data_IF_818242232419
#
_entry.id   IF_818242232419
#
_cell.length_a   1.000
_cell.length_b   1.000
_cell.length_c   1.000
_cell.angle_alpha   90.00
_cell.angle_beta   90.00
_cell.angle_gamma   90.00
#
_symmetry.space_group_name_H-M   'P 1'
#
loop_
_entity.id
_entity.type
_entity.pdbx_description
1 polymer ?
#
# COMPACT_ATOMS: atom_id res chain seq x y z
N UNK A 1 -10.94 -1.80 -19.27
CA UNK A 1 -11.92 -3.29 -18.52
C UNK A 1 -12.79 -3.66 -19.91
N UNK A 2 -12.57 -5.21 -20.17
CA UNK A 2 -12.48 -5.94 -21.15
C UNK A 2 -13.59 -6.91 -21.18
N UNK A 3 -14.61 -7.96 -21.87
CA UNK A 3 -15.45 -8.89 -21.81
C UNK A 3 -14.59 -10.01 -20.45
N UNK A 4 -13.43 -10.06 -21.06
CA UNK A 4 -12.62 -11.45 -21.18
C UNK A 4 -12.15 -10.87 -19.61
N UNK A 5 -11.70 -9.82 -19.17
CA UNK A 5 -11.02 -9.88 -17.98
C UNK A 5 -12.91 -9.86 -16.67
N UNK A 6 -13.66 -9.49 -17.43
CA UNK A 6 -14.85 -9.63 -16.43
C UNK A 6 -15.81 -11.40 -16.29
N UNK A 7 -15.29 -12.19 -17.22
CA UNK A 7 -15.61 -13.40 -17.12
C UNK A 7 -14.51 -14.35 -16.27
N UNK A 8 -13.29 -13.82 -16.41
CA UNK A 8 -12.28 -14.19 -15.03
C UNK A 8 -12.72 -13.96 -13.73
N UNK A 9 -13.12 -12.44 -13.68
CA UNK A 9 -12.87 -12.03 -12.50
C UNK A 9 -14.68 -12.85 -11.86
N UNK A 10 -15.58 -12.68 -13.13
CA UNK A 10 -17.11 -13.53 -12.50
C UNK A 10 -16.94 -15.53 -11.57
N UNK A 11 -16.05 -15.95 -12.62
CA UNK A 11 -15.80 -17.22 -12.56
C UNK A 11 -14.79 -17.57 -11.06
N UNK A 12 -13.87 -16.87 -10.51
CA UNK A 12 -13.16 -16.55 -9.69
C UNK A 12 -13.84 -16.01 -8.65
N UNK A 13 -14.52 -15.43 -8.18
CA UNK A 13 -15.36 -14.90 -7.50
C UNK A 13 -15.89 -15.76 -6.16
N UNK A 14 -16.49 -16.95 -6.68
CA UNK A 14 -16.99 -18.17 -5.44
C UNK A 14 -15.45 -18.89 -4.70
N UNK A 15 -14.80 -18.75 -5.42
CA UNK A 15 -13.73 -19.81 -5.00
C UNK A 15 -12.38 -18.75 -3.80
N UNK A 16 -12.47 -17.29 -4.17
CA UNK A 16 -12.04 -16.32 -3.68
C UNK A 16 -12.91 -16.10 -1.74
N UNK A 17 -14.31 -15.83 -2.35
CA UNK A 17 -15.31 -15.65 -1.01
C UNK A 17 -14.80 -16.76 -0.32
N UNK A 18 -14.64 -17.70 -0.76
CA UNK A 18 -14.82 -19.21 0.26
C UNK A 18 -13.19 -19.51 1.29
N UNK A 19 -12.54 -19.16 0.25
CA UNK A 19 -11.12 -18.91 0.48
C UNK A 19 -11.31 -17.21 1.95
N UNK A 20 -11.61 -16.19 1.43
CA UNK A 20 -12.15 -15.58 2.48
C UNK A 20 -13.04 -15.75 3.64
N UNK A 21 -13.70 -16.63 3.49
CA UNK A 21 -15.03 -17.04 4.50
C UNK A 21 -14.28 -18.05 5.37
N UNK A 22 -13.51 -18.80 4.91
CA UNK A 22 -12.27 -19.55 6.07
C UNK A 22 -11.43 -18.67 6.37
N UNK A 23 -10.70 -17.75 6.49
CA UNK A 23 -10.06 -16.70 7.59
C UNK A 23 -10.87 -15.21 7.99
N UNK A 24 -12.13 -15.87 8.32
CA UNK A 24 -13.26 -14.71 8.98
C UNK A 24 -13.88 -13.64 8.44
N UNK A 25 -14.05 -14.10 6.88
CA UNK A 25 -14.58 -13.31 6.00
C UNK A 25 -14.57 -12.56 5.15
N UNK A 26 -12.82 -11.48 4.85
CA UNK A 26 -12.28 -10.80 4.45
C UNK A 26 -10.96 -10.79 4.35
N UNK A 27 -10.05 -10.02 3.42
CA UNK A 27 -8.45 -9.97 4.01
C UNK A 27 -8.06 -9.53 5.43
N UNK A 28 -7.45 -9.96 6.50
CA UNK A 28 -6.74 -8.92 7.23
C UNK A 28 -5.78 -7.88 7.07
N UNK A 29 -5.48 -7.90 5.70
CA UNK A 29 -4.50 -7.01 4.60
C UNK A 29 -4.58 -5.66 5.33
N UNK A 30 -6.37 -4.86 5.40
CA UNK A 30 -6.44 -3.61 5.62
C UNK A 30 -5.79 -2.95 6.85
N UNK A 31 -6.59 -4.08 8.06
CA UNK A 31 -6.73 -3.82 9.29
C UNK A 31 -4.81 -3.37 10.07
N UNK A 32 -4.37 -5.17 8.86
CA UNK A 32 -2.80 -4.79 9.24
C UNK A 32 -2.02 -3.42 8.88
N UNK A 33 -2.60 -2.92 7.91
CA UNK A 33 -1.55 -2.16 6.95
C UNK A 33 -1.98 -0.74 8.14
N UNK A 34 -3.38 -0.74 8.30
CA UNK A 34 -3.71 0.74 9.19
C UNK A 34 -3.17 0.36 10.36
N UNK A 35 -3.02 -0.50 11.29
CA UNK A 35 -1.89 -0.43 12.19
C UNK A 35 -0.68 -0.33 11.79
N UNK A 36 0.14 -0.88 11.26
CA UNK A 36 1.12 -0.62 10.91
C UNK A 36 1.15 0.77 10.31
N UNK A 37 0.51 1.52 9.76
CA UNK A 37 0.75 2.60 9.22
C UNK A 37 0.77 3.93 10.60
N UNK A 38 -0.08 3.57 11.81
CA UNK A 38 -0.16 4.31 12.77
C UNK A 38 1.33 3.96 13.50
N UNK A 39 1.14 3.01 13.85
CA UNK A 39 2.51 2.68 14.41
C UNK A 39 4.02 3.39 13.64
N UNK A 40 3.99 3.86 12.68
CA UNK A 40 4.89 4.18 11.98
C UNK A 40 4.87 5.76 12.29
N UNK A 41 3.80 6.28 12.51
CA UNK A 41 3.57 7.61 12.39
C UNK A 41 3.68 8.08 13.83
N UNK A 42 3.35 7.58 15.20
CA UNK A 42 3.82 7.33 16.04
C UNK A 42 4.88 7.33 16.63
N UNK A 43 5.85 6.48 15.89
CA UNK A 43 7.54 6.67 15.80
C UNK A 43 8.32 7.69 15.21
N UNK A 44 7.42 8.49 14.21
CA UNK A 44 8.41 9.37 13.70
C UNK A 44 7.76 10.58 14.50
N UNK A 45 6.59 10.65 15.56
CA UNK A 45 6.52 11.47 16.14
C UNK A 45 7.05 11.66 17.21
N UNK A 46 7.49 10.36 17.66
CA UNK A 46 8.72 10.47 19.08
C UNK A 46 10.07 10.97 18.36
N UNK A 47 9.93 11.27 17.44
CA UNK A 47 11.24 11.83 16.64
C UNK A 47 11.06 13.22 16.10
N UNK A 48 10.02 13.62 16.59
CA UNK A 48 9.62 15.18 16.06
C UNK A 48 9.21 15.48 14.97
N UNK A 49 8.87 14.67 14.26
CA UNK A 49 8.11 14.35 12.84
C UNK A 49 6.72 13.90 12.27
N UNK A 50 5.68 15.13 12.25
CA UNK A 50 4.70 15.17 12.03
C UNK A 50 4.46 14.67 10.66
N UNK A 51 3.80 13.44 10.52
CA UNK A 51 3.16 12.84 9.52
C UNK A 51 1.71 12.60 9.86
N UNK A 52 0.84 12.02 8.16
CA UNK A 52 0.09 11.44 8.33
C UNK A 52 -0.12 10.03 7.43
N UNK A 53 -1.01 8.99 7.83
CA UNK A 53 -0.73 7.31 6.95
C UNK A 53 -1.75 7.50 5.72
N UNK A 54 -1.30 7.38 4.48
CA UNK A 54 -2.01 7.16 3.74
C UNK A 54 -2.24 5.73 2.97
N UNK A 55 -3.43 5.36 3.09
CA UNK A 55 -3.37 3.88 2.19
C UNK A 55 -3.75 3.49 1.00
N UNK A 56 -3.15 2.93 0.19
CA UNK A 56 -3.47 2.93 -1.55
C UNK A 56 -3.23 1.67 -1.81
N UNK A 57 -4.49 0.69 -1.68
CA UNK A 57 -4.25 -0.43 -2.52
C UNK A 57 -4.77 -0.44 -3.88
N UNK A 58 -4.10 -1.64 -4.62
CA UNK A 58 -4.20 -1.72 -5.98
C UNK A 58 -5.29 -2.00 -6.29
N UNK A 59 -5.93 -2.81 -6.03
CA UNK A 59 -7.31 -4.13 -6.41
C UNK A 59 -8.62 -4.00 -5.23
N UNK A 60 -8.30 -3.40 -4.10
CA UNK A 60 -9.56 -3.02 -3.10
C UNK A 60 -9.32 -1.80 -2.77
N UNK A 61 -10.31 -1.48 -2.17
CA UNK A 61 -10.41 -0.27 -1.06
C UNK A 61 -9.64 -0.09 -0.06
N UNK A 62 -9.00 1.03 0.22
CA UNK A 62 -8.85 2.39 -0.02
C UNK A 62 -8.19 2.57 -1.28
N UNK A 63 -8.14 2.75 -2.55
CA UNK A 63 -7.50 2.33 -3.85
C UNK A 63 -6.58 4.11 -3.76
N UNK A 64 -5.68 3.56 -5.09
CA UNK A 64 -4.92 4.76 -5.45
C UNK A 64 -5.46 6.30 -5.22
N UNK A 65 -6.80 6.43 -6.01
CA UNK A 65 -7.52 8.11 -6.09
C UNK A 65 -8.01 8.04 -4.81
N UNK A 66 -8.54 7.31 -3.74
CA UNK A 66 -9.02 7.84 -2.18
C UNK A 66 -7.56 8.23 -1.66
N UNK A 67 -6.65 8.00 -1.57
CA UNK A 67 -5.67 8.32 -1.03
C UNK A 67 -5.29 9.70 -2.05
N UNK A 68 -5.14 9.88 -2.90
CA UNK A 68 -4.99 10.78 -3.68
C UNK A 68 -5.88 12.48 -3.71
N UNK A 69 -6.71 11.61 -3.57
CA UNK A 69 -7.67 12.98 -3.13
C UNK A 69 -7.74 13.35 -1.64
N UNK A 70 -7.20 12.24 -0.63
CA UNK A 70 -7.11 12.62 0.76
C UNK A 70 -5.96 13.87 0.76
N UNK A 71 -4.70 13.36 -0.23
CA UNK A 71 -3.44 14.44 0.33
C UNK A 71 -3.57 15.42 -0.13
N UNK A 72 -4.64 15.77 -1.45
CA UNK A 72 -4.77 16.95 -1.73
C UNK A 72 -5.92 17.65 -0.80
N UNK A 73 -6.64 17.34 -0.47
CA UNK A 73 -7.81 17.80 0.72
C UNK A 73 -6.76 18.25 1.94
N UNK A 74 -5.92 17.22 2.42
CA UNK A 74 -4.75 17.93 3.77
C UNK A 74 -4.13 18.54 3.35
N UNK A 75 -3.99 19.10 2.00
CA UNK A 75 -2.54 20.17 1.48
C UNK A 75 -1.25 19.78 1.38
N UNK A 76 -1.01 18.44 1.56
CA UNK A 76 0.46 17.83 1.64
C UNK A 76 1.47 18.32 0.67
N UNK A 77 2.60 18.63 1.03
CA UNK A 77 3.33 19.20 -0.14
C UNK A 77 4.27 18.15 -0.35
N UNK A 78 4.53 17.38 0.86
CA UNK A 78 5.74 16.51 0.81
C UNK A 78 5.30 14.91 0.90
N UNK A 79 5.85 13.87 0.41
CA UNK A 79 5.18 12.69 0.58
C UNK A 79 6.16 11.51 0.37
N UNK A 80 5.77 10.42 0.94
CA UNK A 80 7.25 9.40 0.90
C UNK A 80 6.56 8.07 0.30
N UNK A 81 6.49 7.43 -0.50
CA UNK A 81 5.91 6.87 -0.95
C UNK A 81 6.87 5.13 -0.60
N UNK A 82 6.01 4.28 0.46
CA UNK A 82 6.66 3.37 0.41
C UNK A 82 5.80 1.89 0.21
N UNK A 83 6.02 1.32 -0.55
CA UNK A 83 5.64 -0.25 -0.96
C UNK A 83 5.76 -1.38 -0.04
N UNK A 84 4.79 -1.75 0.05
CA UNK A 84 4.35 -2.84 1.40
C UNK A 84 5.16 -4.27 1.44
N UNK A 85 5.53 -4.25 -0.52
CA UNK A 85 6.72 -4.95 -0.29
C UNK A 85 8.18 -5.09 -0.51
N UNK A 86 8.36 -5.71 0.84
CA UNK A 86 10.30 -5.41 0.68
C UNK A 86 10.93 -5.71 -0.44
N UNK A 87 10.87 -7.17 -0.94
CA UNK A 87 11.57 -7.22 -2.20
C UNK A 87 10.74 -6.20 -3.47
N UNK A 88 11.10 -5.59 -4.36
CA UNK A 88 10.98 -5.05 -5.46
C UNK A 88 10.38 -6.12 -6.66
N UNK A 89 9.80 -6.19 -7.37
CA UNK A 89 9.30 -6.88 -8.58
C UNK A 89 8.28 -5.74 -9.21
N UNK A 90 8.44 -5.85 -10.35
CA UNK A 90 7.77 -5.05 -11.62
C UNK A 90 6.52 -5.66 -12.06
N UNK A 91 5.92 -6.47 -11.18
CA UNK A 91 4.54 -7.17 -11.22
C UNK A 91 3.74 -7.08 -10.13
N UNK A 92 3.86 -6.03 -8.91
CA UNK A 92 3.70 -5.66 -7.80
C UNK A 92 3.99 -4.30 -7.54
N UNK A 93 5.10 -3.75 -6.62
CA UNK A 93 5.51 -2.33 -6.88
C UNK A 93 5.30 -1.57 -7.61
N UNK A 94 5.98 -2.34 -8.87
CA UNK A 94 6.61 -1.51 -10.27
C UNK A 94 5.47 -1.06 -10.86
N UNK A 95 3.69 -2.20 -10.33
CA UNK A 95 2.77 -1.53 -11.13
C UNK A 95 1.80 -0.48 -10.06
N UNK A 96 2.09 -0.49 -8.94
CA UNK A 96 1.52 0.43 -8.44
C UNK A 96 2.16 1.72 -8.52
N UNK A 97 3.67 2.15 -8.65
CA UNK A 97 4.50 3.13 -8.87
C UNK A 97 4.06 3.62 -10.16
N UNK A 98 3.90 2.78 -11.43
CA UNK A 98 3.53 3.46 -12.47
C UNK A 98 1.99 3.89 -12.48
N UNK A 99 0.99 3.52 -11.85
CA UNK A 99 -0.17 3.86 -11.46
C UNK A 99 0.15 5.32 -11.02
N UNK A 100 0.61 5.62 -9.79
CA UNK A 100 0.90 6.32 -8.67
C UNK A 100 1.46 7.71 -10.07
N UNK A 101 2.60 7.79 -10.78
CA UNK A 101 3.35 8.42 -11.71
C UNK A 101 2.47 8.64 -12.63
N UNK A 102 1.28 8.02 -13.40
CA UNK A 102 0.38 8.24 -14.07
C UNK A 102 -0.52 9.32 -13.72
N UNK A 103 -1.19 8.96 -12.31
CA UNK A 103 -1.86 10.00 -11.66
C UNK A 103 -1.18 11.24 -11.21
N UNK A 104 -0.01 11.14 -10.88
CA UNK A 104 0.81 12.55 -10.87
C UNK A 104 0.86 13.45 -11.67
N UNK A 105 0.76 13.05 -13.08
CA UNK A 105 1.85 13.31 -14.32
C UNK A 105 0.20 13.90 -14.82
N UNK A 106 -1.48 13.21 -14.54
CA UNK A 106 -2.44 14.04 -14.84
C UNK A 106 -3.22 15.04 -13.98
N UNK A 107 -2.60 15.22 -13.07
CA UNK A 107 -3.07 16.13 -12.15
C UNK A 107 -2.30 17.40 -11.77
N UNK A 108 -2.58 18.83 -11.93
CA UNK A 108 -1.82 19.81 -11.73
C UNK A 108 -1.45 20.06 -10.53
N UNK A 109 -2.17 19.82 -9.83
CA UNK A 109 -1.76 19.98 -8.05
C UNK A 109 -0.83 18.85 -7.73
N UNK A 110 -1.35 17.44 -7.66
CA UNK A 110 -0.36 16.68 -7.45
C UNK A 110 1.08 16.47 -8.10
N UNK A 111 1.52 17.41 -9.39
CA UNK A 111 2.79 17.71 -9.84
C UNK A 111 3.49 18.44 -9.13
N UNK A 112 3.07 19.01 -8.04
CA UNK A 112 3.59 20.44 -6.72
C UNK A 112 4.07 19.36 -6.01
N UNK A 113 3.56 18.58 -5.63
CA UNK A 113 3.79 17.55 -4.56
C UNK A 113 5.10 16.82 -4.48
N UNK A 114 6.06 17.16 -4.15
CA UNK A 114 7.31 16.48 -3.98
C UNK A 114 7.07 15.20 -2.92
N UNK A 115 8.01 14.30 -3.93
CA UNK A 115 7.48 12.89 -3.63
C UNK A 115 8.93 12.49 -3.68
N UNK A 116 9.38 11.18 -2.74
CA UNK A 116 10.03 10.45 -2.45
C UNK A 116 9.59 8.71 -2.73
N UNK A 117 10.29 7.96 -3.13
CA UNK A 117 10.22 6.64 -3.06
C UNK A 117 11.35 5.50 -2.49
N UNK A 118 10.62 5.40 -1.59
CA UNK A 118 11.51 3.56 -1.02
C UNK A 118 11.44 2.82 -2.00
N UNK A 119 12.48 2.24 -2.37
CA UNK A 119 12.60 1.44 -3.81
C UNK A 119 12.14 -0.10 -3.45
N UNK A 120 13.10 -0.33 -2.66
CA UNK A 120 13.15 -1.68 -1.77
C UNK A 120 13.41 -2.17 0.00
N UNK A 121 13.00 -2.85 0.83
CA UNK A 121 13.70 -2.60 1.71
C UNK A 121 14.04 -3.96 2.18
N UNK A 122 14.30 -5.33 1.79
CA UNK A 122 14.50 -6.76 2.21
C UNK A 122 15.42 -6.72 2.89
N UNK A 123 16.23 -6.01 2.94
CA UNK A 123 17.87 -5.56 3.97
C UNK A 123 18.01 -4.77 5.11
N UNK A 124 16.24 -4.23 5.33
CA UNK A 124 16.43 -3.26 6.84
C UNK A 124 16.18 -4.70 8.07
N UNK A 125 17.29 -4.46 9.02
CA UNK A 125 17.68 -4.74 9.60
C UNK A 125 16.46 -5.59 10.75
N UNK A 126 15.82 -4.21 11.09
CA UNK A 126 14.04 -4.53 11.42
C UNK A 126 13.11 -5.75 11.01
N UNK A 127 13.41 -5.80 9.79
CA UNK A 127 12.23 -6.92 8.92
C UNK A 127 13.31 -7.41 8.72
N UNK A 128 14.95 -8.43 8.66
CA UNK A 128 15.25 -9.19 8.87
C UNK A 128 15.21 -10.09 10.20
N UNK A 129 15.37 -9.08 11.21
CA UNK A 129 15.14 -9.83 12.78
C UNK A 129 13.37 -9.92 12.84
N UNK A 130 12.79 -9.14 12.00
CA UNK A 130 11.39 -10.02 12.58
C UNK A 130 11.05 -11.24 11.91
N UNK A 131 11.48 -11.75 10.72
CA UNK A 131 11.49 -12.84 9.41
C UNK A 131 12.14 -13.92 10.65
N UNK A 132 13.44 -13.84 11.15
CA UNK A 132 14.57 -14.45 11.89
C UNK A 132 13.30 -15.15 13.38
N UNK A 133 12.86 -14.35 13.90
CA UNK A 133 12.08 -14.44 15.25
C UNK A 133 10.60 -15.44 14.80
N UNK A 134 10.24 -15.26 13.40
CA UNK A 134 8.79 -15.91 13.32
C UNK A 134 9.46 -17.65 12.95
N UNK A 135 10.59 -17.38 12.31
CA UNK A 135 11.15 -18.99 12.10
C UNK A 135 11.92 -19.40 12.81
N UNK A 136 11.96 -18.72 13.88
CA UNK A 136 12.85 -19.73 15.23
C UNK A 136 11.13 -19.76 16.21
N UNK A 137 10.02 -19.39 15.83
CA UNK A 137 9.43 -19.29 16.66
C UNK A 137 8.32 -20.63 15.96
N UNK A 138 8.34 -21.47 14.61
CA UNK A 138 8.08 -21.92 14.30
C UNK A 138 8.51 -23.38 14.25
#
# INVERSE_FOLDING_TARGET
NGPVAWIISSTRAPQSREGYAAIGGGSPQLKTTEAQGDAIIEALARRGVKAKPYIAMRYWTPYTSDALDAIKRDGIQRLIILPLYPQFSISTSGSSLRLLEREFYQDQELRQVRNAVIPSWYNREGYVRSMARLISAS
#
